data_IF_456352681702
#
_entry.id   IF_456352681702
#
_cell.length_a   1.000
_cell.length_b   1.000
_cell.length_c   1.000
_cell.angle_alpha   90.00
_cell.angle_beta   90.00
_cell.angle_gamma   90.00
#
_symmetry.space_group_name_H-M   'P 1'
#
loop_
_entity.id
_entity.type
_entity.pdbx_description
1 polymer ?
#
# COMPACT_ATOMS: atom_id res chain seq x y z
N UNK A 1 25.82 -18.51 14.01
CA UNK A 1 25.19 -18.61 12.86
C UNK A 1 23.48 -18.60 12.85
N UNK A 2 23.02 -19.53 13.15
CA UNK A 2 21.34 -19.56 13.28
C UNK A 2 20.20 -18.63 14.17
N UNK A 3 21.24 -17.85 14.53
CA UNK A 3 20.42 -16.27 15.61
C UNK A 3 19.84 -15.51 14.92
N UNK A 4 21.61 -15.00 13.95
CA UNK A 4 21.48 -13.89 12.90
C UNK A 4 20.52 -14.52 11.78
N UNK A 5 20.73 -15.36 11.44
CA UNK A 5 19.60 -15.84 10.44
C UNK A 5 18.21 -15.59 10.63
N UNK A 6 18.05 -16.14 11.84
CA UNK A 6 16.36 -16.05 12.19
C UNK A 6 15.69 -14.64 12.18
N UNK A 7 17.02 -14.07 13.31
CA UNK A 7 16.66 -12.66 13.39
C UNK A 7 16.48 -11.86 12.20
N UNK A 8 17.19 -12.01 10.86
CA UNK A 8 16.98 -10.72 9.50
C UNK A 8 16.08 -11.78 9.17
N UNK A 9 15.55 -13.16 9.10
CA UNK A 9 13.84 -13.04 8.47
C UNK A 9 12.60 -12.31 8.93
N UNK A 10 12.57 -12.24 10.51
CA UNK A 10 11.96 -11.31 11.43
C UNK A 10 11.75 -10.18 10.64
N UNK A 11 13.06 -9.35 10.73
CA UNK A 11 13.37 -8.25 10.23
C UNK A 11 12.73 -7.96 8.26
N UNK A 12 13.38 -9.04 7.76
CA UNK A 12 13.23 -8.84 6.10
C UNK A 12 12.00 -9.01 5.36
N UNK A 13 10.74 -9.95 6.54
CA UNK A 13 9.76 -10.71 5.76
C UNK A 13 8.70 -9.53 5.72
N UNK A 14 8.35 -8.54 6.92
CA UNK A 14 7.64 -7.97 6.88
C UNK A 14 7.73 -6.63 6.05
N UNK A 15 9.11 -6.28 6.07
CA UNK A 15 9.31 -5.36 5.19
C UNK A 15 9.05 -5.48 3.96
N UNK A 16 9.49 -6.39 3.20
CA UNK A 16 9.52 -6.61 1.46
C UNK A 16 8.57 -7.44 1.38
N UNK A 17 7.66 -8.01 2.28
CA UNK A 17 6.37 -8.37 1.71
C UNK A 17 5.43 -7.32 1.43
N UNK A 18 5.57 -6.20 2.23
CA UNK A 18 4.61 -4.57 3.02
C UNK A 18 5.41 -3.89 1.17
N UNK A 19 6.24 -4.19 1.12
CA UNK A 19 6.92 -3.10 -0.22
C UNK A 19 6.46 -3.57 -1.85
N UNK A 20 6.72 -5.24 -1.90
CA UNK A 20 6.16 -5.66 -2.83
C UNK A 20 4.61 -5.64 -2.92
N UNK A 21 3.90 -5.87 -1.78
CA UNK A 21 2.59 -6.07 -2.03
C UNK A 21 1.82 -4.34 -2.80
N UNK A 22 2.60 -3.77 -2.02
CA UNK A 22 2.04 -2.27 -2.30
C UNK A 22 2.76 -1.44 -3.38
N UNK A 23 4.10 -1.82 -3.77
CA UNK A 23 4.74 -1.09 -4.91
C UNK A 23 3.55 -2.19 -5.93
N UNK A 24 3.31 -3.11 -6.16
CA UNK A 24 2.75 -3.69 -7.42
C UNK A 24 0.92 -3.15 -6.93
N UNK A 25 0.11 -3.43 -5.96
CA UNK A 25 -1.00 -2.88 -5.86
C UNK A 25 -1.08 -1.10 -6.47
N UNK A 26 -0.03 0.01 -6.25
CA UNK A 26 -0.26 1.18 -6.66
C UNK A 26 -0.07 1.40 -7.99
N UNK A 27 0.66 0.12 -8.90
CA UNK A 27 0.71 0.41 -10.25
C UNK A 27 -0.44 0.77 -10.84
N UNK A 28 -0.91 1.85 -11.50
CA UNK A 28 -1.81 1.96 -12.01
C UNK A 28 -3.52 2.51 -11.30
N UNK A 29 -3.00 2.61 -10.02
CA UNK A 29 -3.88 3.01 -9.06
C UNK A 29 -3.92 4.66 -9.42
N UNK A 30 -5.38 5.15 -8.67
CA UNK A 30 -5.96 6.57 -8.71
C UNK A 30 -5.37 7.59 -7.90
N UNK A 31 -3.76 7.00 -7.02
CA UNK A 31 -2.74 8.15 -6.25
C UNK A 31 -1.63 8.24 -7.49
N UNK A 32 -1.24 7.29 -8.36
CA UNK A 32 -0.16 7.04 -9.15
C UNK A 32 -0.63 8.11 -10.18
N UNK A 33 -2.10 8.06 -10.58
CA UNK A 33 -2.71 9.09 -11.75
C UNK A 33 -2.74 10.11 -10.82
N UNK A 34 -2.96 10.49 -9.72
CA UNK A 34 -2.97 11.88 -9.07
C UNK A 34 -1.64 12.48 -8.80
N UNK A 35 -0.17 11.62 -8.68
CA UNK A 35 0.93 12.15 -8.52
C UNK A 35 1.37 12.42 -10.02
N UNK A 36 0.68 12.19 -11.23
CA UNK A 36 1.33 12.20 -12.39
C UNK A 36 0.97 13.41 -12.98
N UNK A 37 -1.10 14.02 -12.51
CA UNK A 37 -1.59 15.31 -12.43
C UNK A 37 -0.84 16.41 -11.77
N UNK A 38 -0.30 16.16 -10.26
CA UNK A 38 0.15 17.13 -9.76
C UNK A 38 1.64 17.23 -10.74
N UNK A 39 2.51 16.49 -11.02
CA UNK A 39 3.76 16.28 -11.76
C UNK A 39 3.22 17.19 -12.94
N UNK A 40 2.25 17.39 -13.57
CA UNK A 40 2.15 17.75 -15.07
C UNK A 40 1.71 19.49 -14.82
N UNK A 41 0.85 19.31 -13.77
CA UNK A 41 0.54 21.00 -13.23
C UNK A 41 1.64 21.99 -12.42
N UNK A 42 2.30 21.30 -11.82
CA UNK A 42 3.42 22.30 -10.85
C UNK A 42 4.63 22.01 -11.46
N UNK A 43 5.19 20.66 -12.34
CA UNK A 43 6.63 20.79 -12.84
C UNK A 43 7.21 21.08 -11.77
N UNK A 44 7.31 20.96 -10.20
CA UNK A 44 8.33 20.59 -9.12
C UNK A 44 8.41 19.27 -8.50
N UNK A 45 9.02 18.35 -8.81
CA UNK A 45 8.78 16.78 -8.87
C UNK A 45 9.77 16.82 -6.94
N UNK A 46 10.18 18.00 -6.50
CA UNK A 46 10.91 17.48 -5.39
C UNK A 46 9.29 17.79 -4.20
N UNK A 47 9.20 18.97 -4.11
CA UNK A 47 7.90 19.21 -3.37
C UNK A 47 6.87 18.19 -3.22
N UNK A 48 6.75 17.33 -4.46
CA UNK A 48 5.42 16.38 -4.62
C UNK A 48 6.10 15.47 -3.84
N UNK A 49 6.94 14.88 -4.15
CA UNK A 49 7.38 13.72 -3.88
C UNK A 49 7.79 13.59 -2.20
N UNK A 50 8.07 15.23 -1.71
CA UNK A 50 7.98 14.96 -0.02
C UNK A 50 6.17 14.88 0.12
N UNK A 51 5.57 15.62 -0.17
CA UNK A 51 4.16 15.78 0.11
C UNK A 51 3.46 14.15 -0.03
N UNK A 52 4.36 13.22 -1.17
CA UNK A 52 3.32 11.76 -0.96
C UNK A 52 3.89 10.68 0.01
N UNK A 53 5.37 11.48 0.81
CA UNK A 53 6.01 10.69 1.18
C UNK A 53 5.28 11.23 2.47
N UNK A 54 5.17 12.42 3.20
CA UNK A 54 4.43 12.87 4.55
C UNK A 54 3.33 12.06 4.24
N UNK A 55 2.11 12.38 3.55
CA UNK A 55 0.92 11.69 3.10
C UNK A 55 0.85 10.24 3.64
N UNK A 56 1.73 9.72 2.58
CA UNK A 56 1.78 8.27 2.98
C UNK A 56 2.34 7.84 4.40
N UNK A 57 3.05 8.24 5.06
CA UNK A 57 3.48 7.76 6.08
C UNK A 57 2.69 7.98 7.44
N UNK A 58 1.88 9.03 7.35
CA UNK A 58 0.87 9.41 8.50
C UNK A 58 -0.61 8.43 7.71
N UNK A 59 -0.90 8.11 6.70
CA UNK A 59 -1.77 7.21 6.47
C UNK A 59 -1.36 5.73 6.74
N UNK A 60 -0.24 5.11 6.85
CA UNK A 60 0.14 3.83 6.77
C UNK A 60 0.38 3.68 8.05
N UNK A 61 0.81 4.89 9.03
CA UNK A 61 1.35 4.84 10.31
C UNK A 61 -0.33 4.37 10.86
N UNK A 62 -1.27 5.46 10.79
CA UNK A 62 -2.62 5.05 10.98
C UNK A 62 -2.76 3.09 10.86
N UNK A 63 -3.24 3.33 9.50
CA UNK A 63 -3.18 1.85 9.04
C UNK A 63 -2.65 0.58 10.10
N UNK A 64 -0.75 0.82 10.01
CA UNK A 64 -0.70 0.25 11.18
C UNK A 64 -0.76 -0.17 12.40
N UNK A 65 -1.13 1.03 12.55
CA UNK A 65 -1.58 1.20 13.88
C UNK A 65 -3.10 0.20 14.46
N UNK A 66 -3.85 1.14 13.37
CA UNK A 66 -4.89 -0.07 13.62
C UNK A 66 -4.97 -1.35 13.41
N UNK A 67 -4.41 -1.98 12.70
CA UNK A 67 -4.11 -3.46 12.40
C UNK A 67 -3.20 -3.95 13.56
N UNK A 68 -2.48 -3.30 14.28
CA UNK A 68 -1.94 -4.10 14.85
C UNK A 68 -2.45 -4.32 16.36
N UNK A 69 -3.21 -3.01 16.92
CA UNK A 69 -4.32 -3.44 18.30
C UNK A 69 -5.08 -4.40 17.33
N UNK A 70 -5.46 -4.33 16.55
CA UNK A 70 -6.98 -4.95 16.32
C UNK A 70 -6.45 -6.79 16.22
N UNK A 71 -5.06 -6.52 15.75
CA UNK A 71 -4.60 -8.31 16.39
C UNK A 71 -4.24 -8.47 17.82
N UNK A 72 -4.13 -7.27 18.43
CA UNK A 72 -4.64 -7.57 19.79
C UNK A 72 -5.73 -7.62 20.67
N UNK A 73 -6.39 -6.94 20.03
CA UNK A 73 -8.41 -7.27 20.25
C UNK A 73 -8.83 -8.29 20.25
N UNK A 74 -8.83 -9.02 18.78
CA UNK A 74 -9.07 -9.83 18.44
C UNK A 74 -8.50 -11.01 18.05
N UNK A 75 -8.07 -12.15 18.96
CA UNK A 75 -6.93 -13.13 19.33
C UNK A 75 -7.80 -14.09 18.78
N UNK A 76 -6.95 -15.27 18.70
CA UNK A 76 -7.46 -16.73 18.47
C UNK A 76 -7.55 -16.73 16.91
N UNK A 77 -8.69 -18.13 16.72
CA UNK A 77 -8.25 -18.67 15.26
C UNK A 77 -9.50 -17.64 14.72
N UNK A 78 -10.09 -17.44 14.47
CA UNK A 78 -11.38 -16.69 14.12
C UNK A 78 -10.88 -15.15 13.51
N UNK A 79 -9.95 -14.85 14.24
CA UNK A 79 -9.39 -13.31 13.92
C UNK A 79 -8.31 -13.91 12.76
N UNK A 80 -7.75 -14.78 12.50
CA UNK A 80 -6.85 -15.27 12.04
C UNK A 80 -7.26 -15.36 10.68
N UNK A 81 -8.24 -16.44 10.66
CA UNK A 81 -9.45 -16.93 9.52
C UNK A 81 -10.61 -15.34 9.20
N UNK A 82 -10.43 -14.57 9.89
CA UNK A 82 -10.96 -12.99 9.18
C UNK A 82 -10.05 -12.27 8.55
N UNK A 83 -9.00 -12.49 8.66
CA UNK A 83 -7.54 -11.87 8.27
C UNK A 83 -7.01 -12.37 6.87
N UNK A 84 -6.79 -13.75 7.10
CA UNK A 84 -6.96 -14.66 5.55
C UNK A 84 -7.95 -14.53 4.89
N UNK A 85 -9.15 -14.19 5.07
CA UNK A 85 -10.66 -14.30 3.87
C UNK A 85 -10.65 -12.53 3.72
N UNK A 86 -10.13 -11.67 4.69
CA UNK A 86 -9.90 -10.30 3.93
C UNK A 86 -8.89 -10.41 3.17
N UNK A 87 -7.80 -10.87 3.47
CA UNK A 87 -6.98 -10.63 2.34
C UNK A 87 -7.27 -11.27 0.76
N UNK A 88 -8.21 -12.22 0.61
CA UNK A 88 -8.95 -12.86 -0.34
C UNK A 88 -10.00 -11.85 -0.95
N UNK A 89 -10.51 -10.99 -0.17
CA UNK A 89 -11.65 -10.42 -0.33
C UNK A 89 -10.81 -9.34 -1.37
N UNK A 90 -9.25 -8.64 -0.77
CA UNK A 90 -8.39 -7.75 -1.19
C UNK A 90 -8.46 -8.38 -2.54
N UNK A 91 -8.01 -9.17 -2.88
CA UNK A 91 -7.40 -10.28 -4.62
C UNK A 91 -8.46 -9.83 -5.16
N UNK A 92 -10.09 -10.35 -4.58
CA UNK A 92 -10.75 -9.73 -5.49
C UNK A 92 -11.33 -8.78 -5.82
N UNK A 93 -11.02 -7.45 -4.68
CA UNK A 93 -11.08 -5.97 -5.17
C UNK A 93 -9.47 -5.49 -6.07
N UNK A 94 -8.69 -5.72 -6.10
CA UNK A 94 -7.25 -5.67 -6.62
C UNK A 94 -7.74 -5.89 -8.23
N UNK A 95 -8.50 -7.11 -8.63
CA UNK A 95 -9.25 -6.81 -9.88
C UNK A 95 -10.27 -5.67 -10.99
N UNK A 96 -10.48 -4.99 -9.94
CA UNK A 96 -11.72 -3.97 -10.34
C UNK A 96 -10.54 -2.55 -10.16
N UNK A 97 -10.82 -2.25 -11.86
CA UNK A 97 -9.89 -0.84 -12.29
C UNK A 97 -10.50 0.38 -11.35
N UNK A 98 -9.49 0.71 -10.54
CA UNK A 98 -10.02 2.09 -10.29
C UNK A 98 -10.17 3.41 -11.21
N UNK A 99 -10.92 4.30 -10.68
CA UNK A 99 -11.42 5.04 -11.59
C UNK A 99 -10.75 6.41 -11.04
N UNK A 100 -10.36 7.46 -11.44
CA UNK A 100 -10.12 9.00 -11.24
C UNK A 100 -11.44 9.59 -10.69
N UNK A 101 -12.18 9.81 -9.59
CA UNK A 101 -13.27 10.81 -9.95
C UNK A 101 -12.35 12.13 -10.26
N UNK A 102 -13.14 12.74 -11.28
CA UNK A 102 -13.36 13.63 -11.96
C UNK A 102 -13.11 15.17 -11.07
N UNK A 103 -13.82 15.24 -10.05
CA UNK A 103 -13.98 15.67 -9.21
C UNK A 103 -12.50 16.12 -8.21
N UNK A 104 -11.16 15.34 -8.60
CA UNK A 104 -10.26 15.97 -7.58
C UNK A 104 -9.83 16.70 -7.43
N UNK A 105 -9.99 18.04 -6.95
CA UNK A 105 -10.51 19.47 -6.87
C UNK A 105 -8.62 19.31 -5.83
N UNK A 106 -7.75 19.37 -6.38
CA UNK A 106 -6.35 19.85 -5.56
C UNK A 106 -6.94 20.72 -4.36
N UNK A 107 -6.93 20.24 -3.49
CA UNK A 107 -7.30 21.05 -1.87
C UNK A 107 -5.86 21.52 -1.54
N UNK A 108 -6.13 22.51 -1.47
CA UNK A 108 -5.26 23.58 -0.82
C UNK A 108 -4.61 24.69 -1.66
N UNK A 109 -4.43 26.23 -0.94
CA UNK A 109 -3.78 27.29 -1.19
C UNK A 109 -2.77 27.49 -0.80
N UNK A 110 -2.18 26.54 -0.28
CA UNK A 110 -0.88 26.36 0.22
C UNK A 110 0.11 25.98 -0.95
N UNK A 111 1.34 26.23 -0.68
CA UNK A 111 2.23 25.79 -1.75
C UNK A 111 2.57 23.92 -2.26
N UNK A 112 2.87 23.94 -3.15
CA UNK A 112 2.49 22.68 -3.71
C UNK A 112 3.01 21.61 -3.20
N UNK A 113 3.93 21.72 -1.60
CA UNK A 113 4.08 20.44 -1.02
C UNK A 113 2.95 20.40 0.07
N UNK A 114 2.25 21.43 1.03
CA UNK A 114 0.86 21.05 1.31
C UNK A 114 0.24 20.60 0.69
N UNK A 115 -0.31 21.03 -0.68
CA UNK A 115 -1.42 21.01 -1.39
C UNK A 115 -1.32 19.44 -1.76
N UNK A 116 -0.03 18.83 -2.15
CA UNK A 116 0.20 17.45 -2.52
C UNK A 116 -0.08 16.76 -1.17
N UNK A 117 0.09 17.13 0.16
CA UNK A 117 0.37 16.51 0.99
C UNK A 117 -1.60 16.11 1.67
N UNK A 118 -2.13 16.89 1.33
CA UNK A 118 -3.56 17.17 1.71
C UNK A 118 -4.19 16.20 0.74
N UNK A 119 -3.73 16.73 -0.37
CA UNK A 119 -5.04 15.77 -1.76
C UNK A 119 -4.21 14.54 -1.40
N UNK A 120 -3.50 13.70 -1.29
CA UNK A 120 -2.71 12.57 -0.89
C UNK A 120 -3.63 12.07 0.00
N UNK A 121 -3.10 12.58 1.37
CA UNK A 121 -3.26 12.23 2.30
C UNK A 121 -5.10 12.05 2.35
N UNK A 122 -6.12 12.73 1.51
CA UNK A 122 -7.43 12.51 1.70
C UNK A 122 -7.88 11.70 0.67
N UNK A 123 -7.54 11.52 -0.38
CA UNK A 123 -7.51 10.43 -1.75
C UNK A 123 -6.95 8.72 -1.11
N UNK A 124 -6.23 8.72 -0.14
CA UNK A 124 -5.72 7.59 0.34
C UNK A 124 -6.92 7.01 1.48
N UNK A 125 -7.60 7.76 2.18
CA UNK A 125 -8.50 7.76 3.38
C UNK A 125 -9.24 6.99 2.55
N UNK A 126 -9.15 5.13 3.29
CA UNK A 126 -10.35 3.79 2.56
C UNK A 126 -9.80 3.28 1.61
N UNK A 127 -8.73 3.90 0.77
CA UNK A 127 -7.83 2.92 -0.29
C UNK A 127 -7.35 1.70 0.05
N UNK A 128 -7.33 0.76 -0.94
CA UNK A 128 -6.98 -0.71 -1.11
C UNK A 128 -5.67 -0.93 -0.26
N UNK A 129 -4.59 0.11 -1.21
CA UNK A 129 -3.35 0.01 -0.23
C UNK A 129 -3.61 0.44 1.24
N UNK A 130 -4.26 1.25 1.97
CA UNK A 130 -4.11 1.35 2.94
C UNK A 130 -5.06 0.71 4.39
N UNK A 131 -6.42 -0.10 3.34
CA UNK A 131 -6.30 -1.08 3.91
C UNK A 131 -5.32 -2.80 3.68
N UNK A 132 -4.93 -2.94 2.86
CA UNK A 132 -3.65 -4.02 2.72
C UNK A 132 -2.63 -3.88 3.65
N UNK A 133 -1.96 -2.33 4.20
CA UNK A 133 -1.24 -2.10 5.04
C UNK A 133 -1.92 -2.63 6.74
N UNK A 134 -3.20 -2.28 6.97
CA UNK A 134 -3.81 -2.39 8.08
C UNK A 134 -3.56 -4.52 7.93
N UNK A 135 -4.16 -5.04 7.10
CA UNK A 135 -3.81 -6.72 7.13
C UNK A 135 -2.79 -6.86 7.36
N UNK A 136 -1.83 -5.91 6.64
CA UNK A 136 -0.18 -6.98 6.45
C UNK A 136 0.59 -6.30 8.10
N UNK A 137 0.01 -5.38 8.69
CA UNK A 137 0.04 -4.62 10.15
C UNK A 137 -0.52 -6.13 11.04
N UNK A 138 -1.62 -6.35 10.92
CA UNK A 138 -2.22 -7.02 11.70
C UNK A 138 -1.82 -8.75 11.53
N UNK A 139 -1.50 -8.90 10.24
CA UNK A 139 -0.38 -10.75 10.44
C UNK A 139 0.82 -10.25 11.01
N UNK A 140 1.49 -9.26 10.84
CA UNK A 140 3.27 -9.40 10.77
C UNK A 140 3.39 -8.57 12.28
N UNK A 141 2.16 -8.00 13.33
CA UNK A 141 2.37 -7.67 14.46
C UNK A 141 3.38 -6.53 14.69
N UNK A 142 3.76 -5.80 13.26
CA UNK A 142 4.81 -4.88 13.22
C UNK A 142 4.59 -3.61 12.61
N UNK A 143 4.54 -2.69 13.70
CA UNK A 143 4.08 -1.36 13.22
C UNK A 143 5.10 -0.72 12.16
N UNK A 144 6.62 -0.37 12.68
CA UNK A 144 7.15 0.14 11.78
C UNK A 144 8.05 -0.90 10.57
N UNK A 145 8.19 -1.40 10.69
CA UNK A 145 8.22 -2.17 9.40
C UNK A 145 7.32 -2.26 8.20
N UNK A 146 6.05 -2.50 8.76
CA UNK A 146 5.00 -2.78 7.24
C UNK A 146 5.09 -1.50 7.13
N UNK A 147 5.26 0.10 8.37
CA UNK A 147 5.21 1.29 7.57
C UNK A 147 6.13 2.07 6.72
N UNK A 148 7.40 0.90 7.11
CA UNK A 148 8.24 1.77 6.16
C UNK A 148 7.93 0.77 4.93
N UNK A 149 7.94 -0.37 5.02
CA UNK A 149 7.83 -1.25 3.72
C UNK A 149 6.57 -0.31 2.86
N UNK A 150 5.83 -0.67 3.03
CA UNK A 150 4.20 -0.01 2.62
C UNK A 150 4.60 1.17 1.62
N UNK A 151 5.53 2.25 2.66
CA UNK A 151 5.95 3.88 2.23
C UNK A 151 6.78 3.50 1.06
N UNK A 152 7.33 2.56 1.47
CA UNK A 152 8.88 2.36 0.52
C UNK A 152 7.90 2.07 -1.01
N UNK A 153 7.10 0.92 -0.96
CA UNK A 153 6.10 0.69 -2.05
C UNK A 153 5.18 1.73 -2.82
N UNK A 154 5.21 2.60 -1.96
CA UNK A 154 4.17 3.63 -2.74
C UNK A 154 5.22 4.67 -3.94
N UNK A 155 6.67 4.77 -2.98
CA UNK A 155 7.21 5.79 -3.84
C UNK A 155 7.86 4.88 -4.82
N UNK A 156 7.71 3.44 -4.51
CA UNK A 156 8.43 2.93 -5.94
C UNK A 156 7.86 3.24 -6.92
N UNK A 157 6.53 3.18 -6.76
CA UNK A 157 4.87 3.37 -7.51
C UNK A 157 5.29 4.98 -8.16
N UNK A 158 5.36 5.64 -7.37
CA UNK A 158 4.76 7.24 -7.39
C UNK A 158 6.02 8.12 -7.80
N UNK A 159 7.14 7.55 -7.51
CA UNK A 159 8.29 8.64 -7.73
C UNK A 159 8.68 8.36 -9.47
N UNK A 160 8.94 7.19 -9.63
CA UNK A 160 9.08 7.42 -11.46
C UNK A 160 7.95 7.83 -12.18
N UNK A 161 6.59 7.87 -11.64
CA UNK A 161 5.29 8.51 -12.34
C UNK A 161 5.48 9.62 -12.09
N UNK A 162 5.87 10.15 -11.32
CA UNK A 162 6.37 11.87 -10.99
C UNK A 162 7.47 12.33 -12.05
N UNK A 163 8.07 11.40 -12.42
CA UNK A 163 9.56 12.14 -13.60
C UNK A 163 8.84 11.66 -15.03
N UNK A 164 8.03 10.65 -14.93
CA UNK A 164 7.90 10.05 -16.43
C UNK A 164 6.38 10.31 -16.63
N UNK A 165 5.75 11.14 -15.87
CA UNK A 165 4.46 11.45 -16.49
C UNK A 165 3.20 10.13 -16.96
N UNK A 166 2.35 10.32 -17.99
CA UNK A 166 1.82 9.32 -18.34
C UNK A 166 2.70 8.62 -19.56
N UNK A 167 3.74 8.42 -19.58
CA UNK A 167 4.83 7.40 -20.10
C UNK A 167 4.85 5.93 -19.27
N UNK A 168 4.56 6.30 -17.85
CA UNK A 168 4.65 5.21 -17.31
C UNK A 168 3.31 3.85 -17.34
N UNK A 169 2.06 5.03 -17.55
CA UNK A 169 1.18 4.28 -17.70
C UNK A 169 0.77 3.77 -19.01
N UNK A 170 1.19 3.70 -20.39
CA UNK A 170 1.15 3.46 -21.74
C UNK A 170 2.28 2.37 -21.98
N UNK A 171 3.39 2.27 -20.93
CA UNK A 171 4.40 0.98 -21.21
C UNK A 171 3.89 -0.05 -20.11
N UNK A 172 3.33 -0.02 -18.89
CA UNK A 172 2.95 -0.78 -18.22
C UNK A 172 1.26 -1.60 -18.43
N UNK A 173 1.03 -2.67 -18.81
CA UNK A 173 -0.23 -3.43 -18.53
C UNK A 173 -0.66 -3.57 -18.05
N UNK A 174 -1.65 -2.53 -17.08
CA UNK A 174 -1.95 -2.31 -16.03
C UNK A 174 -3.18 -3.57 -15.69
N UNK A 175 -3.34 -4.55 -16.62
CA UNK A 175 -4.16 -5.80 -16.35
C UNK A 175 -3.57 -6.43 -15.88
N UNK A 176 -2.16 -6.68 -16.23
CA UNK A 176 -1.58 -7.67 -15.73
C UNK A 176 -0.92 -7.32 -14.42
N UNK A 177 -1.08 -6.12 -13.90
CA UNK A 177 -0.18 -5.86 -12.80
C UNK A 177 -1.28 -5.93 -11.86
N UNK A 178 -2.87 -5.39 -12.16
CA UNK A 178 -3.72 -5.92 -11.84
C UNK A 178 -3.79 -7.55 -10.74
N UNK A 179 -4.05 -8.20 -12.10
CA UNK A 179 -4.00 -9.80 -11.95
C UNK A 179 -2.14 -10.06 -10.65
N UNK A 180 -1.21 -9.55 -11.20
CA UNK A 180 -0.30 -10.21 -10.09
C UNK A 180 -0.30 -9.31 -8.72
N UNK A 181 -1.01 -8.29 -8.66
CA UNK A 181 -1.46 -7.95 -7.33
C UNK A 181 -2.41 -8.46 -6.87
N UNK A 182 -3.53 -9.28 -7.40
CA UNK A 182 -4.52 -10.22 -7.02
C UNK A 182 -4.06 -11.59 -6.64
N UNK A 183 -3.07 -11.92 -6.85
CA UNK A 183 -2.45 -13.47 -6.84
C UNK A 183 -1.70 -12.99 -5.59
N UNK A 184 -0.50 -11.78 -5.68
CA UNK A 184 -0.21 -12.06 -4.40
C UNK A 184 -1.09 -11.84 -2.81
N UNK A 185 -1.89 -10.94 -2.63
CA UNK A 185 -3.40 -10.97 -1.65
C UNK A 185 -3.64 -12.40 -2.14
N UNK A 186 -4.15 -13.00 -2.78
CA UNK A 186 -4.41 -14.93 -3.00
C UNK A 186 -3.51 -15.36 -2.41
N UNK A 187 -1.93 -15.60 -2.41
CA UNK A 187 -1.52 -16.37 -2.10
C UNK A 187 -1.21 -16.16 -0.38
N UNK A 188 -0.76 -14.63 -0.19
CA UNK A 188 -1.28 -14.45 1.42
C UNK A 188 -2.08 -14.43 2.16
N UNK A 189 -3.58 -14.53 1.47
CA UNK A 189 -4.84 -14.81 1.89
C UNK A 189 -4.62 -16.43 2.50
N UNK A 190 -4.28 -17.43 1.53
CA UNK A 190 -4.29 -18.89 1.33
C UNK A 190 -3.50 -19.18 2.32
N UNK A 191 -2.16 -18.61 2.26
CA UNK A 191 -1.30 -19.29 3.47
C UNK A 191 -2.09 -18.63 4.57
N UNK A 192 -2.14 -17.92 5.35
CA UNK A 192 -2.81 -17.31 6.62
C UNK A 192 -3.76 -18.13 7.11
N UNK A 193 -4.64 -19.06 5.96
CA UNK A 193 -5.68 -19.40 6.09
C UNK A 193 -4.99 -21.33 6.68
N UNK A 194 -4.14 -21.38 5.40
CA UNK A 194 -3.53 -22.75 5.77
C UNK A 194 -2.76 -23.19 7.41
N UNK A 195 -1.76 -21.98 7.48
CA UNK A 195 -1.34 -21.85 8.57
C UNK A 195 -2.40 -21.56 9.86
N UNK A 196 -2.99 -21.20 9.30
CA UNK A 196 -4.58 -20.72 10.74
C UNK A 196 -5.03 -22.37 11.37
N UNK A 197 -4.98 -23.13 10.45
CA UNK A 197 -5.55 -24.60 10.41
C UNK A 197 -4.78 -25.42 10.38
N UNK A 198 -3.01 -25.19 10.30
CA UNK A 198 -2.21 -26.08 10.91
C UNK A 198 -2.00 -27.26 9.32
N UNK A 199 -2.25 -26.72 8.13
CA UNK A 199 -2.60 -27.55 6.77
C UNK A 199 -0.80 -27.60 6.00
N UNK A 200 -0.11 -26.61 7.07
CA UNK A 200 1.63 -26.53 6.42
C UNK A 200 2.21 -25.75 7.35
#
# INVERSE_FOLDING_TARGET
MRILYEGRRVILEPLLTSTAVVAIGEIGDKTQLLAIVLAAKFKRPVPIILGVLCATLLNHTMASVLGFYAADWLTGTPFRVAVGVAFLVMAGWALIPDKMDDDLKTIGRGGIFLTTLLTFFVVEIGDKTQIATTLLAARFHQITLVTAGTTLGMLIADVPAIFMGEAVTKVVPLRVVRIAAAGIFAMIGAWVLLDTFRLV
#
